data_IF_251767277828
#
_entry.id   IF_251767277828
#
_cell.length_a   1.000
_cell.length_b   1.000
_cell.length_c   1.000
_cell.angle_alpha   90.00
_cell.angle_beta   90.00
_cell.angle_gamma   90.00
#
_symmetry.space_group_name_H-M   'P 1'
#
loop_
_entity.id
_entity.type
_entity.pdbx_description
1 polymer ?
#
# COMPACT_ATOMS: atom_id res chain seq x y z
N UNK A 1 -7.53 21.23 -11.38
CA UNK A 1 -7.26 19.86 -11.79
C UNK A 1 -8.65 18.77 -10.86
N UNK A 2 -8.85 19.04 -9.31
CA UNK A 2 -9.57 18.82 -8.55
C UNK A 2 -11.20 18.50 -9.18
N UNK A 3 -12.34 20.02 -9.75
CA UNK A 3 -13.18 19.84 -10.45
C UNK A 3 -13.45 18.93 -11.90
N UNK A 4 -12.38 18.57 -12.41
CA UNK A 4 -12.47 17.64 -13.25
C UNK A 4 -12.66 16.25 -13.33
N UNK A 5 -11.88 15.83 -12.19
CA UNK A 5 -11.81 14.46 -11.88
C UNK A 5 -13.80 14.32 -10.86
N UNK A 6 -13.87 15.01 -10.52
CA UNK A 6 -15.30 15.08 -9.40
C UNK A 6 -16.34 14.92 -10.29
N UNK A 7 -16.26 15.54 -11.73
CA UNK A 7 -17.11 15.63 -12.80
C UNK A 7 -17.13 14.40 -13.64
N UNK A 8 -15.77 13.87 -14.04
CA UNK A 8 -15.85 12.43 -14.20
C UNK A 8 -16.36 11.31 -13.92
N UNK A 9 -16.19 11.20 -12.05
CA UNK A 9 -16.66 10.27 -11.10
C UNK A 9 -17.90 10.61 -11.18
N UNK A 10 -18.82 11.49 -11.33
CA UNK A 10 -20.19 11.80 -11.29
C UNK A 10 -20.53 10.98 -12.59
N UNK A 11 -19.95 11.33 -13.22
CA UNK A 11 -20.12 10.52 -15.35
C UNK A 11 -20.61 8.98 -14.87
N UNK A 12 -19.29 9.04 -14.41
CA UNK A 12 -19.69 6.87 -14.43
C UNK A 12 -20.74 6.54 -13.52
N UNK A 13 -20.81 7.07 -12.01
CA UNK A 13 -21.80 6.48 -11.11
C UNK A 13 -23.14 7.09 -11.98
N UNK A 14 -23.35 7.74 -12.78
CA UNK A 14 -24.72 7.83 -14.16
C UNK A 14 -24.96 6.68 -14.59
N UNK A 15 -23.62 6.56 -15.23
CA UNK A 15 -24.02 5.39 -16.67
C UNK A 15 -24.08 3.76 -15.76
N UNK A 16 -23.40 3.83 -13.99
CA UNK A 16 -23.97 2.58 -13.72
C UNK A 16 -25.42 2.77 -13.60
N UNK A 17 -26.15 3.33 -13.19
CA UNK A 17 -28.05 3.58 -12.68
C UNK A 17 -28.40 3.16 -13.88
N UNK A 18 -27.89 3.62 -15.29
CA UNK A 18 -28.56 3.58 -16.54
C UNK A 18 -28.22 2.29 -17.18
N UNK A 19 -27.83 1.30 -16.60
CA UNK A 19 -27.22 -0.08 -17.22
C UNK A 19 -26.37 -0.21 -18.11
N UNK A 20 -25.72 1.31 -17.97
CA UNK A 20 -24.34 1.61 -19.47
C UNK A 20 -22.71 0.94 -18.96
N UNK A 21 -22.02 0.47 -19.56
CA UNK A 21 -20.39 -0.20 -18.96
C UNK A 21 -20.04 0.97 -19.26
N UNK A 22 -19.28 0.91 -17.86
CA UNK A 22 -18.62 2.45 -18.07
C UNK A 22 -17.19 2.26 -19.23
N UNK A 23 -17.10 3.96 -19.78
CA UNK A 23 -16.23 4.24 -20.60
C UNK A 23 -14.66 4.10 -20.40
N UNK A 24 -13.49 2.96 -20.81
CA UNK A 24 -12.39 2.97 -20.88
C UNK A 24 -11.58 3.94 -21.83
N UNK A 25 -10.77 4.75 -21.44
CA UNK A 25 -10.12 5.57 -22.78
C UNK A 25 -9.05 4.57 -22.76
N UNK A 26 -8.96 3.97 -24.27
CA UNK A 26 -8.04 2.93 -24.65
C UNK A 26 -6.47 3.85 -24.87
N UNK A 27 -5.66 3.39 -24.40
CA UNK A 27 -4.10 3.95 -24.48
C UNK A 27 -3.43 4.43 -26.02
N UNK A 28 -4.02 3.42 -26.37
CA UNK A 28 -3.52 3.30 -28.17
C UNK A 28 -4.50 4.62 -28.77
N UNK A 29 -6.07 4.49 -28.73
CA UNK A 29 -6.27 5.74 -29.53
C UNK A 29 -6.17 7.12 -28.80
N UNK A 30 -6.09 7.41 -27.16
CA UNK A 30 -5.61 8.17 -26.50
C UNK A 30 -4.25 9.11 -26.86
N UNK A 31 -3.42 7.83 -26.80
CA UNK A 31 -2.13 8.08 -27.42
C UNK A 31 -1.99 8.80 -28.74
N UNK A 32 -2.40 8.41 -30.20
CA UNK A 32 -2.61 8.81 -31.28
C UNK A 32 -3.10 9.87 -31.08
N UNK A 33 -4.32 10.25 -30.43
CA UNK A 33 -4.75 11.46 -30.36
C UNK A 33 -4.11 13.08 -30.25
N UNK A 34 -3.26 12.37 -29.12
CA UNK A 34 -2.52 12.99 -28.03
C UNK A 34 -1.34 13.95 -29.16
N UNK A 35 -1.00 12.77 -29.55
CA UNK A 35 0.08 12.72 -30.62
C UNK A 35 -0.07 13.46 -32.32
N UNK A 36 -1.38 13.01 -32.38
CA UNK A 36 -2.06 14.12 -33.90
C UNK A 36 -2.36 15.88 -33.39
N UNK A 37 -2.11 16.08 -32.03
CA UNK A 37 -2.74 17.32 -31.41
C UNK A 37 -3.81 17.70 -31.13
N UNK A 38 -4.94 16.60 -30.81
CA UNK A 38 -5.97 16.93 -30.28
C UNK A 38 -5.92 16.89 -28.73
N UNK A 39 -6.57 18.11 -28.79
CA UNK A 39 -6.17 18.59 -27.17
C UNK A 39 -7.45 18.97 -25.98
N UNK A 40 -8.51 19.11 -27.22
CA UNK A 40 -9.86 19.00 -26.31
C UNK A 40 -11.13 17.96 -26.43
N UNK A 41 -11.66 18.54 -26.01
CA UNK A 41 -12.88 17.84 -26.05
C UNK A 41 -13.70 17.35 -26.78
N UNK A 42 -13.61 18.43 -27.67
CA UNK A 42 -13.92 18.13 -29.42
C UNK A 42 -13.68 17.18 -29.92
N UNK A 43 -12.09 17.23 -29.92
CA UNK A 43 -11.85 15.96 -30.70
C UNK A 43 -12.03 14.27 -30.57
N UNK A 44 -12.18 14.18 -29.12
CA UNK A 44 -12.66 13.04 -28.40
C UNK A 44 -14.33 12.62 -28.85
N UNK A 45 -14.99 13.85 -28.84
CA UNK A 45 -16.38 13.86 -29.17
C UNK A 45 -16.22 13.77 -30.82
N UNK A 46 -15.68 13.87 -31.83
CA UNK A 46 -15.70 13.73 -32.99
C UNK A 46 -14.71 12.92 -33.31
N UNK A 47 -14.38 11.59 -32.76
CA UNK A 47 -13.82 10.78 -33.11
C UNK A 47 -15.42 9.50 -32.60
N UNK A 48 -15.83 9.96 -31.38
CA UNK A 48 -16.88 9.05 -30.80
C UNK A 48 -18.02 8.68 -32.16
N UNK A 49 -18.21 10.06 -32.72
CA UNK A 49 -19.19 10.70 -34.01
C UNK A 49 -18.65 9.44 -34.77
N UNK A 50 -17.68 10.16 -35.71
CA UNK A 50 -17.09 9.02 -36.41
C UNK A 50 -16.98 7.58 -36.23
N UNK A 51 -17.06 7.18 -34.88
CA UNK A 51 -16.77 5.71 -34.89
C UNK A 51 -18.13 5.39 -34.93
N UNK A 52 -19.36 6.30 -34.21
CA UNK A 52 -20.58 5.66 -34.65
C UNK A 52 -21.15 5.44 -35.89
N UNK A 53 -20.88 6.59 -36.89
CA UNK A 53 -20.75 6.66 -37.81
C UNK A 53 -20.49 5.54 -38.79
N UNK A 54 -19.23 4.85 -38.73
CA UNK A 54 -18.89 3.97 -39.12
C UNK A 54 -19.28 2.63 -39.07
N UNK A 55 -19.37 2.71 -37.53
CA UNK A 55 -20.20 1.32 -37.06
C UNK A 55 -21.30 1.39 -37.83
N UNK A 56 -22.78 2.23 -37.71
CA UNK A 56 -23.76 2.08 -38.30
C UNK A 56 -23.88 1.83 -39.80
N UNK A 57 -23.40 2.60 -40.62
CA UNK A 57 -23.01 2.76 -42.04
C UNK A 57 -22.41 1.96 -42.97
N UNK A 58 -21.14 1.93 -42.17
CA UNK A 58 -20.13 1.30 -42.84
C UNK A 58 -19.86 -0.21 -42.50
N UNK A 59 -20.76 -0.78 -41.97
CA UNK A 59 -20.79 -2.33 -41.27
C UNK A 59 -20.72 -3.42 -41.90
N UNK A 60 -21.17 -3.69 -42.95
CA UNK A 60 -20.36 -4.13 -43.86
C UNK A 60 -19.55 -4.31 -44.88
N UNK A 61 -18.47 -2.88 -44.72
CA UNK A 61 -17.24 -2.87 -45.46
C UNK A 61 -16.24 -3.15 -44.39
N UNK A 62 -16.46 -2.51 -43.12
CA UNK A 62 -15.46 -3.10 -42.13
C UNK A 62 -15.34 -5.07 -41.83
N UNK A 63 -16.35 -5.74 -42.32
CA UNK A 63 -16.38 -6.96 -42.40
C UNK A 63 -15.62 -7.41 -43.10
N UNK A 64 -15.26 -6.38 -44.53
CA UNK A 64 -14.57 -7.00 -45.24
C UNK A 64 -13.08 -6.83 -44.89
N UNK A 65 -12.46 -6.61 -43.70
CA UNK A 65 -11.02 -6.07 -43.42
C UNK A 65 -10.82 -7.30 -43.01
N UNK A 66 -9.45 -7.72 -43.56
CA UNK A 66 -8.63 -9.18 -43.48
C UNK A 66 -8.91 -9.33 -41.74
N UNK A 67 -8.76 -10.39 -40.88
CA UNK A 67 -8.46 -10.47 -39.55
C UNK A 67 -6.66 -9.96 -39.69
N UNK A 68 -5.78 -10.41 -40.55
CA UNK A 68 -4.11 -10.35 -40.91
C UNK A 68 -3.77 -8.38 -40.82
N UNK A 69 -4.80 -8.01 -41.11
CA UNK A 69 -4.51 -6.70 -41.32
C UNK A 69 -5.27 -6.37 -39.41
N UNK A 70 -6.19 -6.45 -38.98
CA UNK A 70 -6.28 -6.43 -37.36
C UNK A 70 -5.40 -6.91 -36.61
N UNK A 71 -4.43 -8.40 -36.50
CA UNK A 71 -3.34 -8.66 -35.89
C UNK A 71 -2.14 -7.75 -36.41
N UNK A 72 -1.84 -6.86 -37.59
CA UNK A 72 -0.95 -6.43 -37.85
C UNK A 72 -0.74 -4.68 -37.06
N UNK A 73 -2.03 -4.03 -37.02
CA UNK A 73 -2.12 -3.24 -36.27
C UNK A 73 -2.25 -3.32 -34.76
N UNK A 74 -2.68 -4.57 -33.94
CA UNK A 74 -2.36 -4.73 -32.60
C UNK A 74 -0.97 -5.17 -32.53
N UNK A 75 -0.08 -5.79 -33.38
CA UNK A 75 1.39 -5.68 -33.56
C UNK A 75 1.77 -4.59 -33.00
N UNK A 76 1.50 -3.80 -34.23
CA UNK A 76 2.04 -2.40 -34.11
C UNK A 76 1.81 -1.49 -32.77
N UNK A 77 0.32 -1.88 -32.19
CA UNK A 77 0.04 -1.29 -31.09
C UNK A 77 1.26 -1.67 -29.89
N UNK A 78 1.02 -3.07 -29.85
CA UNK A 78 1.79 -3.59 -28.93
C UNK A 78 3.27 -3.37 -28.76
N UNK A 79 4.23 -2.87 -29.26
CA UNK A 79 5.28 -2.81 -29.76
C UNK A 79 5.75 -1.16 -29.35
N UNK A 80 4.34 -0.22 -29.73
CA UNK A 80 4.29 0.96 -30.04
C UNK A 80 4.04 1.77 -28.61
N UNK A 81 3.46 0.43 -27.38
CA UNK A 81 2.83 1.06 -25.87
C UNK A 81 4.06 0.01 -25.02
N UNK A 82 4.96 -0.73 -25.86
CA UNK A 82 5.64 -1.46 -24.72
C UNK A 82 6.92 -0.40 -24.56
N UNK A 83 7.17 -0.71 -22.78
CA UNK A 83 8.20 0.05 -22.15
C UNK A 83 9.37 -0.47 -22.25
N UNK A 84 10.59 -0.42 -23.15
CA UNK A 84 11.68 -0.89 -22.86
C UNK A 84 12.78 -0.43 -21.59
N UNK A 85 11.83 0.89 -21.32
CA UNK A 85 12.90 1.11 -20.04
C UNK A 85 11.94 0.64 -18.91
N UNK A 86 10.99 0.33 -18.71
CA UNK A 86 10.33 -0.91 -17.98
C UNK A 86 11.75 -1.91 -17.59
N UNK A 87 12.06 -2.33 -18.46
CA UNK A 87 12.45 -4.19 -18.48
C UNK A 87 14.30 -3.90 -17.89
N UNK A 88 14.72 -2.52 -18.14
CA UNK A 88 16.04 -1.63 -18.07
C UNK A 88 15.85 -1.55 -16.41
N UNK A 89 14.77 -0.98 -16.38
CA UNK A 89 14.77 -0.78 -14.30
C UNK A 89 14.55 -1.70 -13.82
N UNK A 90 14.71 -3.18 -14.58
CA UNK A 90 13.83 -4.10 -13.91
C UNK A 90 15.06 -4.46 -12.82
N UNK A 91 16.25 -4.60 -13.26
CA UNK A 91 17.72 -4.35 -12.31
C UNK A 91 18.18 -3.14 -11.51
N UNK A 92 17.53 -2.43 -11.61
CA UNK A 92 18.01 -0.96 -11.46
C UNK A 92 16.98 -0.80 -9.65
N UNK A 93 15.37 -1.12 -9.90
CA UNK A 93 14.77 -1.39 -9.26
C UNK A 93 14.54 -2.09 -8.00
N UNK A 94 13.97 -1.93 -6.62
CA UNK A 94 13.96 -2.50 -5.22
C UNK A 94 13.21 -4.22 -5.88
N UNK A 95 13.91 -5.24 -5.71
CA UNK A 95 14.27 -6.48 -5.89
C UNK A 95 12.32 -6.91 -5.71
N UNK A 96 11.79 -6.13 -4.68
CA UNK A 96 10.27 -6.83 -4.05
C UNK A 96 9.56 -5.88 -5.46
N UNK A 97 9.62 -4.95 -5.76
CA UNK A 97 8.70 -4.42 -7.05
C UNK A 97 8.89 -5.36 -7.91
N UNK A 98 9.95 -5.55 -8.63
CA UNK A 98 10.28 -6.35 -9.60
C UNK A 98 9.95 -8.17 -9.87
N UNK A 99 9.56 -8.18 -8.60
CA UNK A 99 8.98 -9.69 -7.83
C UNK A 99 7.29 -9.43 -8.46
N UNK A 100 6.75 -8.59 -7.35
CA UNK A 100 5.07 -8.37 -7.83
C UNK A 100 4.96 -8.11 -9.57
N UNK A 101 5.83 -7.26 -10.15
CA UNK A 101 5.61 -7.12 -11.62
C UNK A 101 5.67 -8.64 -12.53
N UNK A 102 6.66 -9.07 -12.50
CA UNK A 102 6.98 -10.67 -12.57
C UNK A 102 5.77 -11.36 -12.52
N UNK A 103 5.38 -11.58 -10.91
CA UNK A 103 4.15 -12.56 -10.66
C UNK A 103 3.08 -12.48 -11.85
N UNK A 104 2.37 -11.16 -11.57
CA UNK A 104 1.41 -10.08 -12.00
C UNK A 104 1.49 -10.29 -13.30
N UNK A 105 2.55 -9.90 -14.15
CA UNK A 105 2.30 -10.43 -15.45
C UNK A 105 2.52 -12.23 -16.03
N UNK A 106 2.86 -12.74 -15.18
CA UNK A 106 3.03 -14.06 -14.91
C UNK A 106 1.96 -14.91 -14.77
N UNK A 107 0.94 -14.73 -14.21
CA UNK A 107 -0.65 -14.33 -13.95
C UNK A 107 -1.53 -14.58 -14.91
N UNK A 108 -1.40 -12.75 -15.53
CA UNK A 108 -2.30 -12.72 -16.49
C UNK A 108 -2.23 -13.36 -17.94
N UNK A 109 -0.85 -13.69 -17.86
CA UNK A 109 -0.35 -14.80 -19.27
C UNK A 109 -1.09 -16.45 -19.12
N UNK A 110 -0.61 -16.67 -17.82
CA UNK A 110 -0.92 -18.49 -17.31
C UNK A 110 -2.85 -18.40 -17.33
N UNK A 111 -3.52 -17.23 -17.20
CA UNK A 111 -4.84 -17.26 -16.82
C UNK A 111 -5.78 -16.39 -17.84
N UNK A 112 -5.09 -16.00 -18.80
CA UNK A 112 -5.88 -15.13 -19.65
C UNK A 112 -6.72 -13.82 -19.33
N UNK A 113 -6.64 -13.67 -18.17
CA UNK A 113 -7.49 -12.89 -16.87
C UNK A 113 -6.85 -12.07 -16.29
N UNK A 114 -7.08 -10.63 -16.69
CA UNK A 114 -6.30 -9.24 -16.02
C UNK A 114 -7.00 -9.22 -14.35
N UNK A 115 -8.09 -9.30 -14.58
CA UNK A 115 -8.75 -9.22 -12.90
C UNK A 115 -7.99 -10.43 -11.64
N UNK A 116 -7.45 -11.24 -12.42
CA UNK A 116 -6.85 -12.14 -11.46
C UNK A 116 -5.19 -11.96 -11.15
N UNK A 117 -4.99 -11.40 -12.30
CA UNK A 117 -3.06 -10.56 -12.35
C UNK A 117 -3.52 -9.04 -11.24
N UNK A 118 -4.13 -8.67 -11.62
CA UNK A 118 -4.29 -7.28 -10.17
C UNK A 118 -4.59 -7.45 -9.04
N UNK A 119 -5.46 -8.90 -9.03
CA UNK A 119 -5.68 -9.37 -7.33
C UNK A 119 -3.94 -9.79 -6.72
N UNK A 120 -3.59 -10.44 -7.64
CA UNK A 120 -2.46 -10.98 -6.90
C UNK A 120 -1.73 -9.77 -6.56
N UNK A 121 -1.28 -8.96 -8.06
CA UNK A 121 -0.39 -7.86 -7.57
C UNK A 121 -0.33 -7.12 -6.53
N UNK A 122 -2.32 -6.93 -5.70
CA UNK A 122 -2.37 -6.01 -5.07
C UNK A 122 -1.95 -6.60 -3.91
N UNK A 123 -2.15 -8.17 -3.33
CA UNK A 123 -2.13 -9.07 -2.44
C UNK A 123 -0.09 -9.00 -2.30
N UNK A 124 -0.03 -9.22 -3.03
CA UNK A 124 2.12 -9.67 -2.83
C UNK A 124 2.47 -8.11 -2.75
N UNK A 125 1.76 -7.20 -3.18
CA UNK A 125 2.47 -5.44 -3.02
C UNK A 125 2.17 -5.43 -1.76
N UNK A 126 0.78 -5.53 -1.51
CA UNK A 126 0.35 -5.16 0.41
C UNK A 126 1.78 -6.19 1.34
N UNK A 127 2.02 -7.36 0.89
CA UNK A 127 2.70 -7.67 2.01
C UNK A 127 4.06 -7.51 2.14
N UNK A 128 4.73 -7.01 0.84
CA UNK A 128 5.85 -6.67 0.86
C UNK A 128 5.97 -5.01 1.28
N UNK A 129 5.20 -4.52 1.04
CA UNK A 129 4.57 -3.25 1.77
C UNK A 129 4.87 -2.77 3.07
N UNK A 130 3.76 -3.59 3.99
CA UNK A 130 4.02 -4.33 5.38
C UNK A 130 5.15 -4.84 5.53
N UNK A 131 5.86 -5.59 4.71
CA UNK A 131 7.41 -6.10 5.37
C UNK A 131 8.55 -5.12 5.89
N UNK A 132 8.22 -4.27 4.55
CA UNK A 132 9.18 -3.32 4.38
C UNK A 132 9.19 -2.07 5.40
N UNK A 133 8.08 -1.61 5.85
CA UNK A 133 7.43 -0.58 6.63
C UNK A 133 7.75 -1.43 8.33
N UNK A 134 7.47 -2.41 8.63
CA UNK A 134 7.90 -2.70 9.67
C UNK A 134 9.42 -3.13 9.97
N UNK A 135 10.56 -3.08 8.71
CA UNK A 135 11.97 -2.46 8.97
C UNK A 135 12.10 -1.43 9.24
N UNK A 136 11.60 -0.46 9.11
CA UNK A 136 12.09 1.22 9.52
C UNK A 136 11.51 1.05 10.97
N UNK A 137 11.07 0.14 11.80
CA UNK A 137 11.53 0.66 13.22
C UNK A 137 12.70 0.21 13.92
N UNK A 138 12.70 1.40 14.46
CA UNK A 138 14.41 1.33 15.73
C UNK A 138 14.57 1.47 16.43
N UNK A 139 14.83 1.20 16.91
CA UNK A 139 15.03 0.80 19.08
C UNK A 139 16.41 1.12 18.92
N UNK A 140 16.65 2.37 19.82
CA UNK A 140 18.15 2.23 20.36
C UNK A 140 18.11 2.10 21.69
N UNK A 141 19.19 1.71 22.54
CA UNK A 141 18.91 1.43 23.99
C UNK A 141 20.39 2.55 24.21
N UNK A 142 19.92 3.03 25.65
CA UNK A 142 21.24 4.05 26.51
C UNK A 142 21.16 3.41 28.10
N UNK A 143 21.96 3.31 28.32
CA UNK A 143 21.82 3.47 30.24
C UNK A 143 22.37 4.35 30.63
N UNK A 144 22.31 5.30 31.36
CA UNK A 144 22.36 6.26 32.66
C UNK A 144 23.35 6.28 32.92
N UNK A 145 24.65 7.11 32.92
CA UNK A 145 25.70 7.29 33.68
C UNK A 145 25.57 6.56 35.20
N UNK A 146 24.89 6.29 35.91
CA UNK A 146 24.32 5.67 36.97
C UNK A 146 24.18 4.28 36.93
N UNK A 147 24.01 3.57 35.57
CA UNK A 147 23.71 2.50 35.20
C UNK A 147 22.52 1.64 36.18
N UNK A 148 21.66 2.17 36.45
CA UNK A 148 20.09 2.26 37.35
C UNK A 148 19.51 1.94 36.50
N UNK A 149 19.45 3.07 35.54
CA UNK A 149 17.92 3.69 34.94
C UNK A 149 18.50 3.38 33.42
N UNK A 150 17.71 2.61 32.20
CA UNK A 150 17.67 2.27 30.95
C UNK A 150 16.82 2.99 30.20
N UNK A 151 17.44 3.66 29.31
CA UNK A 151 16.53 4.51 28.19
C UNK A 151 16.29 3.46 26.92
N UNK A 152 14.97 3.50 26.39
CA UNK A 152 14.69 2.85 25.10
C UNK A 152 13.91 3.53 24.11
N UNK A 153 14.90 4.38 23.59
CA UNK A 153 14.03 5.29 22.22
C UNK A 153 13.70 4.60 20.75
N UNK A 154 12.46 4.81 20.51
CA UNK A 154 11.76 3.93 20.02
C UNK A 154 11.73 4.80 18.80
N UNK A 155 11.81 4.64 17.51
CA UNK A 155 12.15 5.60 15.91
C UNK A 155 10.80 4.38 15.26
N UNK A 156 10.30 5.37 14.78
CA UNK A 156 9.29 5.10 13.74
C UNK A 156 7.80 4.36 14.01
N UNK A 157 7.16 3.03 12.99
CA UNK A 157 5.57 3.00 13.02
C UNK A 157 6.36 1.69 13.63
N UNK A 158 4.86 1.37 14.84
CA UNK A 158 4.54 0.27 15.82
C UNK A 158 3.06 0.05 15.34
N UNK A 159 3.13 -0.98 14.30
CA UNK A 159 1.94 -1.61 14.12
C UNK A 159 2.41 -3.48 13.62
N UNK A 160 0.52 -4.10 13.82
CA UNK A 160 0.86 -5.76 13.50
C UNK A 160 2.20 -6.44 12.53
N UNK A 161 2.47 -5.35 11.87
CA UNK A 161 4.17 -6.01 10.79
C UNK A 161 5.19 -6.05 12.01
N UNK A 162 5.30 -5.16 12.61
CA UNK A 162 6.32 -4.51 13.32
C UNK A 162 6.66 -4.86 14.85
N UNK A 163 5.34 -5.66 15.34
CA UNK A 163 5.34 -5.71 17.37
C UNK A 163 6.08 -7.25 17.19
N UNK A 164 6.52 -7.77 16.30
CA UNK A 164 7.53 -9.00 16.93
C UNK A 164 9.29 -8.51 17.20
N UNK A 165 9.52 -7.48 15.89
CA UNK A 165 10.91 -6.59 16.19
C UNK A 165 10.52 -5.64 17.82
N UNK A 166 9.47 -5.02 17.49
CA UNK A 166 9.23 -4.45 19.04
C UNK A 166 9.62 -4.98 20.30
N UNK A 167 9.23 -6.10 19.92
CA UNK A 167 9.04 -6.73 21.51
C UNK A 167 10.33 -7.82 21.77
N UNK A 168 11.04 -7.92 20.59
CA UNK A 168 12.29 -8.67 20.76
C UNK A 168 13.50 -7.46 21.20
N UNK A 169 13.01 -6.26 20.51
CA UNK A 169 14.09 -5.32 21.15
C UNK A 169 14.83 -4.95 22.67
N UNK A 170 14.01 -5.35 23.83
CA UNK A 170 13.95 -5.24 24.77
C UNK A 170 14.75 -6.07 24.94
N UNK A 171 15.71 -6.01 26.31
CA UNK A 171 16.50 -6.59 27.07
C UNK A 171 15.57 -7.08 28.66
N UNK A 172 15.01 -7.93 28.76
CA UNK A 172 14.11 -8.10 29.92
C UNK A 172 15.27 -9.05 31.50
N UNK A 173 16.85 -9.26 30.79
CA UNK A 173 17.09 -9.87 31.75
C UNK A 173 18.10 -8.92 32.32
N UNK A 174 18.18 -7.79 32.06
CA UNK A 174 19.01 -6.76 32.99
C UNK A 174 18.52 -6.18 34.18
N UNK A 175 19.16 -6.49 34.68
CA UNK A 175 18.92 -6.15 36.28
C UNK A 175 18.98 -4.14 36.37
N UNK A 176 17.84 -4.18 35.89
CA UNK A 176 17.79 -2.25 36.27
C UNK A 176 16.56 -1.54 37.13
N UNK A 177 16.86 -0.58 38.05
CA UNK A 177 15.95 -0.44 38.94
C UNK A 177 14.85 0.55 38.05
N UNK A 178 15.21 1.15 36.80
CA UNK A 178 14.28 1.80 36.18
C UNK A 178 14.07 1.69 34.30
N UNK A 179 13.23 1.49 34.05
CA UNK A 179 13.43 2.11 32.26
C UNK A 179 12.26 2.86 32.19
N UNK A 180 13.18 3.70 31.06
CA UNK A 180 12.14 4.54 30.26
C UNK A 180 12.27 4.32 28.87
N UNK A 181 10.80 4.34 28.35
CA UNK A 181 10.32 4.12 26.62
C UNK A 181 10.22 5.68 26.27
N UNK A 182 11.28 5.74 25.53
CA UNK A 182 10.87 6.80 24.96
C UNK A 182 9.95 6.78 23.48
N UNK A 183 9.29 7.42 23.22
CA UNK A 183 8.52 6.91 22.23
C UNK A 183 8.12 8.41 21.17
N UNK A 184 8.71 9.57 21.92
CA UNK A 184 8.13 10.72 21.02
C UNK A 184 8.57 10.93 19.52
N UNK A 185 9.21 9.92 18.97
CA UNK A 185 9.38 9.34 17.35
C UNK A 185 8.56 7.92 16.81
N UNK A 186 8.01 7.54 17.76
CA UNK A 186 7.35 6.75 17.69
C UNK A 186 5.86 6.78 17.41
N UNK A 187 5.10 6.00 16.04
CA UNK A 187 3.79 6.11 16.30
C UNK A 187 2.99 4.67 16.41
N UNK A 188 2.25 4.85 17.24
CA UNK A 188 1.39 3.72 17.39
C UNK A 188 0.11 3.61 16.60
N UNK A 189 -0.17 2.74 15.58
CA UNK A 189 -1.55 2.50 14.69
C UNK A 189 -2.68 1.73 14.86
N UNK A 190 -2.20 0.55 15.66
CA UNK A 190 -3.28 -0.37 15.93
C UNK A 190 -3.46 -0.79 17.64
N UNK A 191 -4.25 -1.32 17.51
CA UNK A 191 -4.40 -2.51 18.70
C UNK A 191 -3.16 -3.24 18.92
N UNK A 192 -2.33 -3.80 18.24
CA UNK A 192 -1.96 -4.97 18.47
C UNK A 192 -0.38 -3.88 18.79
N UNK A 193 -0.19 -2.66 17.82
CA UNK A 193 1.15 -2.20 18.29
C UNK A 193 1.06 -1.82 19.93
N UNK A 194 -0.18 -1.62 20.57
CA UNK A 194 -1.10 -1.06 21.69
C UNK A 194 -0.71 -2.58 22.95
N UNK A 195 -1.07 -3.76 22.09
CA UNK A 195 -1.04 -4.75 23.00
C UNK A 195 0.57 -5.63 23.14
N UNK A 196 1.35 -4.89 22.51
CA UNK A 196 2.94 -5.13 21.97
C UNK A 196 3.51 -4.31 23.37
N UNK A 197 3.07 -3.07 23.89
CA UNK A 197 3.82 -1.84 24.41
C UNK A 197 3.12 -2.62 25.78
N UNK A 198 2.05 -3.03 26.23
CA UNK A 198 1.19 -3.82 27.11
C UNK A 198 2.14 -4.97 27.58
N UNK A 199 2.67 -5.47 26.54
CA UNK A 199 3.37 -6.94 27.31
C UNK A 199 4.75 -6.65 27.70
N UNK A 200 5.70 -5.38 26.84
CA UNK A 200 6.93 -5.04 27.70
C UNK A 200 6.70 -4.40 28.45
N UNK A 201 5.52 -3.35 28.71
CA UNK A 201 5.61 -3.16 30.03
C UNK A 201 5.42 -3.49 31.15
N UNK A 202 4.28 -5.17 31.10
CA UNK A 202 3.66 -5.62 32.39
C UNK A 202 5.07 -6.99 32.44
N UNK A 203 5.93 -6.85 31.54
CA UNK A 203 6.94 -7.94 31.54
C UNK A 203 8.17 -7.40 32.67
N UNK A 204 8.73 -5.80 32.26
CA UNK A 204 9.40 -5.58 33.11
C UNK A 204 8.96 -5.12 34.40
N UNK A 205 7.92 -4.56 34.71
CA UNK A 205 7.05 -4.26 35.86
C UNK A 205 7.27 -6.10 37.16
N UNK A 206 6.65 -7.56 36.40
CA UNK A 206 7.10 -8.19 36.81
C UNK A 206 8.33 -9.14 37.20
N UNK A 207 9.17 -8.36 36.56
CA UNK A 207 10.81 -8.65 36.63
C UNK A 207 11.42 -7.80 37.86
N UNK A 208 10.24 -6.39 38.66
CA UNK A 208 10.65 -5.74 39.70
C UNK A 208 11.31 -4.35 39.33
N UNK A 209 11.10 -4.27 37.61
CA UNK A 209 11.36 -2.64 37.11
C UNK A 209 10.63 -1.92 37.55
N UNK A 210 10.84 -0.56 37.63
CA UNK A 210 9.79 0.19 37.45
C UNK A 210 9.91 0.62 35.80
N UNK A 211 8.49 0.62 35.31
CA UNK A 211 8.63 1.50 33.64
C UNK A 211 7.86 2.25 33.46
N UNK A 212 8.38 3.46 32.91
CA UNK A 212 7.76 4.70 32.37
C UNK A 212 7.78 4.75 31.08
N UNK A 213 6.85 5.82 30.50
CA UNK A 213 6.51 5.66 28.88
C UNK A 213 6.42 7.12 28.84
N UNK A 214 7.29 8.18 27.90
CA UNK A 214 7.57 9.41 27.66
C UNK A 214 7.21 9.41 26.26
N UNK A 215 6.60 10.78 25.69
CA UNK A 215 6.52 10.83 24.45
C UNK A 215 5.85 10.95 23.57
N UNK A 216 4.67 10.22 24.03
CA UNK A 216 3.56 9.96 23.32
C UNK A 216 2.87 11.12 22.79
N UNK A 217 3.03 10.98 21.34
CA UNK A 217 2.10 12.04 20.38
C UNK A 217 0.65 11.62 20.56
N UNK A 218 -0.09 13.00 20.12
CA UNK A 218 -1.38 12.92 20.35
C UNK A 218 -2.32 12.03 19.91
N UNK A 219 -2.42 11.25 18.53
CA UNK A 219 -2.49 10.30 17.96
C UNK A 219 -2.60 8.80 18.59
N UNK A 220 -1.08 8.87 19.27
CA UNK A 220 -0.63 6.98 20.02
C UNK A 220 -1.30 7.22 20.93
N UNK A 221 -1.62 8.58 21.34
CA UNK A 221 -1.82 8.53 23.40
C UNK A 221 -3.38 8.60 23.21
N UNK A 222 -3.91 8.68 21.94
CA UNK A 222 -5.38 8.56 21.90
C UNK A 222 -6.19 6.81 22.14
N UNK A 223 -5.17 6.19 20.86
CA UNK A 223 -5.26 5.04 20.77
C UNK A 223 -4.54 3.96 22.30
N UNK A 224 -3.76 4.93 22.65
CA UNK A 224 -3.22 3.66 24.23
C UNK A 224 -3.89 4.01 25.51
N UNK A 225 -4.40 5.19 25.48
CA UNK A 225 -5.57 5.53 26.25
C UNK A 225 -6.84 4.87 26.13
N UNK A 226 -7.17 4.69 24.81
CA UNK A 226 -8.37 3.64 25.18
C UNK A 226 -8.26 2.11 25.13
N UNK A 227 -7.29 1.89 24.75
CA UNK A 227 -7.14 0.34 24.98
C UNK A 227 -6.27 0.05 25.35
N UNK A 228 -4.61 0.54 26.08
CA UNK A 228 -3.80 -0.10 26.96
C UNK A 228 -4.79 -0.60 28.08
N UNK A 229 -4.03 -1.62 28.53
CA UNK A 229 -4.07 -2.51 30.01
C UNK A 229 -3.40 -1.91 31.16
N UNK A 230 -1.95 -1.90 30.67
CA UNK A 230 -0.71 -2.12 31.67
C UNK A 230 -1.20 -0.88 32.84
N UNK A 231 -1.67 0.24 32.47
CA UNK A 231 -1.90 1.15 34.09
C UNK A 231 -3.66 0.93 34.41
N UNK A 232 -4.00 0.12 34.04
CA UNK A 232 -5.53 -0.47 34.66
C UNK A 232 -4.86 -1.91 35.99
N UNK A 233 -6.16 -1.37 36.74
CA UNK A 233 -6.29 -2.44 38.01
C UNK A 233 -6.28 -3.75 37.60
N UNK A 234 -5.69 -4.46 38.06
CA UNK A 234 -5.60 -6.26 37.53
C UNK A 234 -5.42 -6.18 36.12
N UNK A 235 -3.99 -5.67 35.58
CA UNK A 235 -3.35 -5.82 34.55
C UNK A 235 -2.58 -6.62 34.49
N UNK A 236 -1.83 -7.31 35.63
CA UNK A 236 -0.86 -8.31 35.86
C UNK A 236 -1.48 -9.58 35.99
N UNK A 237 -2.94 -10.04 36.27
CA UNK A 237 -4.07 -11.38 36.46
C UNK A 237 -4.51 -11.41 34.33
N UNK A 238 -4.25 -10.20 33.79
CA UNK A 238 -4.95 -10.75 32.54
C UNK A 238 -3.67 -11.44 31.50
N UNK A 239 -2.85 -11.34 31.42
CA UNK A 239 -1.40 -11.71 31.06
C UNK A 239 -1.40 -13.57 31.61
N UNK A 240 -1.91 -13.91 32.68
CA UNK A 240 -1.21 -15.47 32.86
C UNK A 240 -2.55 -15.91 32.24
N UNK A 241 -3.47 -15.97 31.49
CA UNK A 241 -4.16 -16.48 31.20
C UNK A 241 -4.22 -16.52 29.53
N UNK A 242 -2.90 -16.86 28.56
CA UNK A 242 -3.11 -17.03 27.46
C UNK A 242 -1.32 -17.94 27.51
#
# INVERSE_FOLDING_TARGET
>A
TQGVSSAASDVYKRQGFLGGMAGCAMIGQSVINIKSGGRGRLSTLASGVILLIMVVFMGPWVELIPMAALVAVMIMVAIGTFSWESLRNLTTHPKSSSVVMLATVVVVVATHDLAKGVFVGVLLSGIFFAGKVGRLLKIESATSNNGNTRTYSVHGNVFFASTDQFSKAFDFKEVVGKVVIDVSHAHFWDITAVSALDRVVLKFRREGTDVEIVGLNEASATIVDRFAIHDKPGAMDKLSGH
#
